data_IF_994108493565
#
_entry.id   IF_994108493565
#
_cell.length_a   1.000
_cell.length_b   1.000
_cell.length_c   1.000
_cell.angle_alpha   90.00
_cell.angle_beta   90.00
_cell.angle_gamma   90.00
#
_symmetry.space_group_name_H-M   'P 1'
#
loop_
_entity.id
_entity.type
_entity.pdbx_description
1 polymer ?
#
# COMPACT_ATOMS: atom_id res chain seq x y z
N UNK A 1 13.01 -12.53 16.44
CA UNK A 1 13.44 -11.33 17.58
C UNK A 1 13.06 -10.17 17.77
N UNK A 2 12.84 -9.43 19.17
CA UNK A 2 11.81 -8.53 19.19
C UNK A 2 12.07 -7.29 18.50
N UNK A 3 13.57 -7.33 17.34
CA UNK A 3 13.72 -6.07 16.43
C UNK A 3 13.23 -6.57 15.23
N UNK A 4 12.74 -7.24 14.86
CA UNK A 4 12.79 -7.96 13.84
C UNK A 4 11.65 -7.64 12.50
N UNK A 5 10.92 -6.90 13.16
CA UNK A 5 10.05 -5.89 12.49
C UNK A 5 11.09 -4.67 12.03
N UNK A 6 11.33 -4.52 12.91
CA UNK A 6 12.55 -2.75 12.47
C UNK A 6 13.21 -3.27 11.42
N UNK A 7 14.22 -4.71 11.89
CA UNK A 7 15.03 -5.09 10.84
C UNK A 7 14.75 -5.18 9.58
N UNK A 8 13.07 -5.66 8.93
CA UNK A 8 12.45 -5.96 8.40
C UNK A 8 12.39 -4.44 7.36
N UNK A 9 12.24 -3.78 8.19
CA UNK A 9 11.94 -1.99 7.75
C UNK A 9 12.96 -1.38 6.86
N UNK A 10 14.09 -1.78 8.00
CA UNK A 10 15.18 -1.47 7.41
C UNK A 10 15.65 -1.66 6.13
N UNK A 11 15.96 -2.98 5.54
CA UNK A 11 16.08 -3.77 4.85
C UNK A 11 15.22 -3.55 3.15
N UNK A 12 13.96 -3.14 3.92
CA UNK A 12 12.77 -2.47 2.91
C UNK A 12 13.28 -1.32 2.05
N UNK A 13 13.95 -0.57 3.04
CA UNK A 13 14.35 0.98 2.58
C UNK A 13 15.38 1.52 2.20
N UNK A 14 16.83 0.37 2.75
CA UNK A 14 17.84 0.23 2.41
C UNK A 14 17.81 0.64 1.02
N UNK A 15 17.79 -0.18 -0.08
CA UNK A 15 18.00 -0.29 -0.92
C UNK A 15 17.54 1.65 -2.27
N UNK A 16 16.04 1.25 -1.76
CA UNK A 16 15.47 2.92 -1.78
C UNK A 16 16.09 3.90 -1.59
N UNK A 17 16.07 4.06 -0.46
CA UNK A 17 17.28 5.65 0.15
C UNK A 17 18.37 5.31 -0.49
N UNK A 18 19.55 4.54 -0.81
CA UNK A 18 20.34 4.57 -1.52
C UNK A 18 20.80 5.23 -2.62
N UNK A 19 20.19 4.10 -3.49
CA UNK A 19 19.45 4.41 -4.94
C UNK A 19 18.42 5.79 -5.11
N UNK A 20 17.92 6.37 -4.13
CA UNK A 20 17.64 7.67 -4.25
C UNK A 20 18.67 9.04 -4.58
N UNK A 21 19.84 8.95 -4.92
CA UNK A 21 20.64 9.38 -5.08
C UNK A 21 21.07 9.21 -6.45
N UNK A 22 20.78 8.33 -7.00
CA UNK A 22 21.12 8.26 -8.32
C UNK A 22 20.86 9.46 -9.18
N UNK A 23 21.62 9.63 -10.55
CA UNK A 23 21.89 10.73 -10.85
C UNK A 23 20.35 10.88 -12.11
N UNK A 24 20.37 9.48 -12.32
CA UNK A 24 19.18 9.44 -13.57
C UNK A 24 17.93 9.72 -12.63
N UNK A 25 17.43 9.20 -12.21
CA UNK A 25 16.21 9.08 -11.19
C UNK A 25 16.40 10.10 -10.32
N UNK A 26 16.77 10.47 -9.26
CA UNK A 26 17.06 11.90 -8.58
C UNK A 26 15.85 11.26 -7.85
N UNK A 27 15.68 10.87 -7.08
CA UNK A 27 14.14 10.43 -6.31
C UNK A 27 14.27 11.26 -5.27
N UNK A 28 15.75 11.84 -4.37
CA UNK A 28 15.97 12.64 -3.25
C UNK A 28 15.49 14.00 -3.75
N UNK A 29 15.25 14.69 -5.05
CA UNK A 29 14.21 16.06 -5.51
C UNK A 29 12.74 15.92 -5.07
N UNK A 30 12.75 14.61 -4.99
CA UNK A 30 10.82 14.59 -4.52
C UNK A 30 10.74 14.00 -3.33
N UNK A 31 11.63 13.93 -2.32
CA UNK A 31 11.56 13.35 -0.61
C UNK A 31 10.17 13.94 -0.31
N UNK A 32 10.53 15.40 -0.18
CA UNK A 32 9.41 16.57 0.60
C UNK A 32 8.16 16.03 -0.17
N UNK A 33 7.81 16.03 -1.37
CA UNK A 33 6.51 15.56 -1.94
C UNK A 33 5.88 13.95 -1.39
N UNK A 34 7.06 12.99 -1.73
CA UNK A 34 6.89 11.42 -0.93
C UNK A 34 6.45 11.66 0.62
N UNK A 35 6.80 12.01 1.14
CA UNK A 35 6.87 12.06 2.80
C UNK A 35 5.76 12.87 2.59
N UNK A 36 5.32 14.26 2.24
CA UNK A 36 3.94 14.52 2.58
C UNK A 36 2.88 13.57 1.96
N UNK A 37 2.97 12.89 1.00
CA UNK A 37 1.87 11.61 0.26
C UNK A 37 1.81 10.65 1.27
N UNK A 38 2.82 9.75 2.08
CA UNK A 38 3.02 8.55 2.79
C UNK A 38 1.89 9.29 3.93
N UNK A 39 2.21 10.45 4.64
CA UNK A 39 1.53 11.30 5.98
C UNK A 39 0.30 11.53 5.83
N UNK A 40 -0.55 11.98 4.52
CA UNK A 40 -1.99 11.93 3.82
C UNK A 40 -2.06 10.36 4.02
N UNK A 41 -1.39 9.69 3.25
CA UNK A 41 -1.95 8.02 3.22
C UNK A 41 -2.23 7.77 4.62
N UNK A 42 -1.04 7.70 5.45
CA UNK A 42 -1.28 7.08 6.61
C UNK A 42 -2.31 7.76 7.44
N UNK A 43 -2.64 8.67 7.31
CA UNK A 43 -3.72 8.86 8.19
C UNK A 43 -5.05 7.82 8.38
N UNK A 44 -5.88 7.64 6.92
CA UNK A 44 -6.87 6.49 7.03
C UNK A 44 -6.43 5.09 7.15
N UNK A 45 -5.38 4.57 6.76
CA UNK A 45 -4.86 3.26 7.05
C UNK A 45 -3.80 3.22 8.41
N UNK A 46 -3.72 4.51 8.95
CA UNK A 46 -3.05 4.24 10.43
C UNK A 46 -4.54 3.91 11.56
N UNK A 47 -5.46 4.86 10.90
CA UNK A 47 -6.08 5.08 11.81
C UNK A 47 -7.35 3.50 11.62
N UNK A 48 -7.60 2.99 10.59
CA UNK A 48 -8.15 1.61 10.66
C UNK A 48 -7.06 0.86 11.47
N UNK A 49 -5.97 0.29 10.97
CA UNK A 49 -5.13 -0.39 11.88
C UNK A 49 -5.14 -0.11 13.45
N UNK A 50 -5.01 0.59 13.52
CA UNK A 50 -5.44 1.11 15.27
C UNK A 50 -7.10 0.54 15.47
N UNK A 51 -7.75 0.84 14.85
CA UNK A 51 -9.22 0.50 15.20
C UNK A 51 -9.57 -0.99 15.30
N UNK A 52 -8.69 -1.47 14.19
CA UNK A 52 -9.09 -3.65 14.27
C UNK A 52 -7.96 -4.09 14.71
N UNK A 53 -6.79 -3.61 15.02
CA UNK A 53 -5.77 -4.44 16.05
C UNK A 53 -6.50 -4.58 17.75
N UNK A 54 -6.27 -6.08 17.55
CA UNK A 54 -6.70 -6.83 18.78
C UNK A 54 -8.26 -7.30 18.05
N UNK A 55 -8.84 -7.22 17.19
CA UNK A 55 -10.08 -7.87 16.25
C UNK A 55 -9.56 -8.47 14.86
N UNK A 56 -8.71 -8.09 13.93
CA UNK A 56 -8.81 -8.52 12.58
C UNK A 56 -7.45 -9.12 12.75
N UNK A 57 -7.07 -8.67 13.15
CA UNK A 57 -5.16 -8.90 13.27
C UNK A 57 -4.78 -8.61 14.77
N UNK A 58 -3.44 -9.25 15.12
CA UNK A 58 -2.38 -9.30 16.39
C UNK A 58 -1.28 -8.88 15.81
N UNK A 59 0.14 -8.28 16.77
CA UNK A 59 1.27 -8.37 16.67
C UNK A 59 1.64 -9.39 17.56
N UNK A 60 2.75 -10.13 16.90
CA UNK A 60 3.32 -10.86 18.17
C UNK A 60 4.33 -10.75 18.67
N UNK A 61 4.44 -10.69 20.41
CA UNK A 61 5.36 -10.29 20.80
C UNK A 61 6.76 -11.06 20.75
N UNK A 62 7.02 -12.02 20.24
CA UNK A 62 8.67 -12.37 19.82
C UNK A 62 8.71 -11.95 18.72
N UNK A 63 8.39 -11.07 18.11
CA UNK A 63 9.03 -10.20 16.70
C UNK A 63 8.97 -8.60 16.86
N UNK A 64 8.18 -8.57 17.92
CA UNK A 64 8.09 -6.92 17.74
C UNK A 64 8.43 -6.53 19.27
N UNK A 65 8.71 -5.02 19.35
CA UNK A 65 9.16 -4.13 20.23
C UNK A 65 7.73 -4.17 21.20
N UNK A 66 8.17 -4.15 22.61
CA UNK A 66 6.77 -3.93 23.57
C UNK A 66 5.99 -3.04 23.60
N UNK A 67 6.49 -1.79 23.21
CA UNK A 67 5.78 -0.49 23.07
C UNK A 67 5.03 -0.32 22.01
N UNK A 68 3.73 0.01 22.56
CA UNK A 68 2.29 0.14 21.44
C UNK A 68 2.00 1.55 21.19
N UNK A 69 1.47 2.26 20.33
CA UNK A 69 1.03 3.72 20.17
C UNK A 69 0.11 3.39 19.08
N UNK A 70 -1.43 3.10 19.49
CA UNK A 70 -3.24 3.04 19.35
C UNK A 70 -3.04 1.72 19.46
N UNK A 71 -2.16 0.63 19.92
CA UNK A 71 -2.16 -0.69 20.02
C UNK A 71 -1.10 -1.31 19.07
N UNK A 72 -0.59 -0.71 18.32
CA UNK A 72 0.64 -1.37 17.29
C UNK A 72 1.95 -0.96 17.47
N UNK A 73 2.45 -1.96 17.19
CA UNK A 73 4.28 -1.94 17.48
C UNK A 73 4.83 -0.64 16.63
N UNK A 74 6.05 -0.01 16.97
CA UNK A 74 6.88 1.13 15.94
C UNK A 74 7.22 0.79 14.79
N UNK A 75 7.22 -1.50 14.66
CA UNK A 75 7.89 -1.74 13.52
C UNK A 75 6.24 -1.51 12.30
N UNK A 76 4.92 -1.53 13.04
CA UNK A 76 4.00 -1.22 11.74
C UNK A 76 4.08 0.14 11.18
N UNK A 77 3.98 1.41 12.63
CA UNK A 77 4.24 2.63 12.04
C UNK A 77 5.55 3.22 10.97
N UNK A 78 5.96 2.29 11.33
CA UNK A 78 7.56 2.31 10.02
C UNK A 78 7.10 1.45 8.96
N UNK A 79 6.34 0.54 8.70
CA UNK A 79 6.12 -0.24 7.79
C UNK A 79 5.00 0.96 6.65
N UNK A 80 3.92 2.12 7.42
CA UNK A 80 3.40 2.69 6.78
C UNK A 80 4.38 3.48 6.15
N UNK A 81 5.29 4.16 6.60
CA UNK A 81 6.60 5.17 5.95
C UNK A 81 7.43 4.17 4.96
N UNK A 82 8.01 2.98 4.89
CA UNK A 82 8.98 2.75 4.32
C UNK A 82 8.71 1.96 3.14
N UNK A 83 7.57 1.10 3.21
CA UNK A 83 6.83 0.47 2.22
C UNK A 83 6.59 1.20 1.43
N UNK A 84 5.84 2.11 1.26
CA UNK A 84 5.08 2.94 0.57
C UNK A 84 6.23 3.75 -0.46
N UNK A 85 7.56 4.91 0.22
CA UNK A 85 8.39 5.13 0.08
C UNK A 85 9.20 4.09 -1.31
N UNK A 86 9.61 2.74 -0.41
CA UNK A 86 10.08 1.99 -1.83
C UNK A 86 9.63 1.98 -2.70
N UNK A 87 8.12 2.00 -2.60
CA UNK A 87 7.19 1.94 -4.06
C UNK A 87 7.14 3.07 -4.92
N UNK A 88 7.16 4.25 -3.93
CA UNK A 88 7.16 5.49 -4.94
C UNK A 88 8.81 5.78 -5.75
N UNK A 89 9.61 5.31 -4.71
CA UNK A 89 11.10 5.15 -5.36
C UNK A 89 10.85 4.19 -6.71
N UNK A 90 10.07 2.62 -6.55
CA UNK A 90 10.05 2.13 -7.84
C UNK A 90 9.27 2.44 -9.29
N UNK A 91 8.21 3.24 -8.61
CA UNK A 91 7.37 4.33 -9.85
C UNK A 91 8.10 5.27 -10.54
N UNK A 92 9.22 5.77 -9.38
CA UNK A 92 9.90 6.97 -10.08
C UNK A 92 11.43 6.19 -10.68
N UNK A 93 11.67 4.97 -10.63
CA UNK A 93 12.75 4.41 -11.45
C UNK A 93 11.66 3.99 -12.65
N UNK A 94 10.65 3.05 -12.76
CA UNK A 94 9.97 3.13 -14.11
C UNK A 94 9.92 4.51 -15.29
N UNK A 95 9.43 5.56 -13.98
CA UNK A 95 9.28 6.64 -15.12
C UNK A 95 10.94 6.88 -15.53
N UNK A 96 11.40 7.03 -14.74
CA UNK A 96 13.14 7.50 -15.24
C UNK A 96 13.42 6.75 -16.83
N UNK A 97 13.46 5.19 -16.55
CA UNK A 97 13.67 4.47 -17.62
C UNK A 97 12.67 4.07 -18.73
N UNK A 98 11.16 4.15 -18.54
CA UNK A 98 10.46 3.50 -19.68
C UNK A 98 9.39 5.00 -19.77
N UNK A 99 8.69 4.63 -21.20
CA UNK A 99 8.07 5.90 -21.70
C UNK A 99 6.98 5.20 -21.27
N UNK A 100 5.82 6.66 -20.93
CA UNK A 100 4.83 5.84 -19.75
C UNK A 100 2.76 6.68 -21.08
N UNK A 101 3.21 6.44 -22.00
CA UNK A 101 1.96 6.86 -22.76
C UNK A 101 0.44 6.52 -22.10
N UNK A 102 -0.30 7.47 -22.25
CA UNK A 102 -1.68 7.12 -21.86
C UNK A 102 -2.02 5.96 -22.68
N UNK A 103 -2.76 5.09 -21.73
CA UNK A 103 -3.93 3.69 -21.87
C UNK A 103 -5.30 3.89 -22.40
N UNK A 104 -5.91 4.53 -22.88
CA UNK A 104 -7.31 5.10 -22.92
C UNK A 104 -8.33 3.70 -22.92
N UNK A 105 -8.57 2.45 -23.24
CA UNK A 105 -8.78 1.41 -22.95
C UNK A 105 -9.02 0.85 -21.46
N UNK A 106 -7.05 0.91 -20.83
CA UNK A 106 -7.26 1.25 -19.56
C UNK A 106 -8.18 1.85 -18.86
N UNK A 107 -8.69 2.93 -19.25
CA UNK A 107 -9.90 4.00 -18.06
C UNK A 107 -10.94 2.67 -17.80
N UNK A 108 -11.22 1.85 -18.51
CA UNK A 108 -12.38 0.99 -17.96
C UNK A 108 -11.90 0.33 -17.01
N UNK A 109 -10.72 0.06 -16.59
CA UNK A 109 -10.25 -0.64 -14.83
C UNK A 109 -10.65 0.29 -14.01
N UNK A 110 -10.58 1.47 -13.51
CA UNK A 110 -10.94 2.77 -13.23
C UNK A 110 -12.06 2.46 -12.78
N UNK A 111 -12.97 2.48 -14.11
CA UNK A 111 -14.35 2.43 -13.82
C UNK A 111 -15.18 1.12 -12.89
N UNK A 112 -14.72 -0.02 -13.80
CA UNK A 112 -14.64 -0.93 -12.74
C UNK A 112 -15.00 -1.23 -11.51
N UNK A 113 -13.60 -0.46 -10.96
CA UNK A 113 -12.90 -0.50 -9.85
C UNK A 113 -14.11 -0.12 -8.70
N UNK A 114 -15.00 1.28 -9.15
CA UNK A 114 -16.00 1.92 -8.72
C UNK A 114 -16.78 0.76 -7.75
N UNK A 115 -16.95 -0.29 -9.14
CA UNK A 115 -18.19 -1.80 -8.12
C UNK A 115 -17.35 -2.10 -6.95
N UNK A 116 -16.55 -2.01 -6.46
CA UNK A 116 -16.05 -2.69 -5.60
C UNK A 116 -16.49 -1.46 -3.46
N UNK A 117 -16.95 -0.44 -4.11
CA UNK A 117 -17.76 -0.18 -3.19
C UNK A 117 -18.93 -0.53 -2.54
N UNK A 118 -19.81 -0.87 -3.73
CA UNK A 118 -21.09 -0.96 -3.11
C UNK A 118 -21.08 -3.10 -2.60
N UNK A 119 -19.79 -3.10 -2.90
CA UNK A 119 -19.43 -4.56 -2.71
C UNK A 119 -19.12 -4.84 -0.94
N UNK A 120 -17.94 -3.61 -1.29
CA UNK A 120 -17.31 -3.87 0.31
C UNK A 120 -18.19 -3.37 1.38
N UNK A 121 -19.10 -2.57 1.12
CA UNK A 121 -19.92 -2.08 1.55
C UNK A 121 -21.14 -3.43 2.25
N UNK A 122 -22.04 -4.01 1.47
CA UNK A 122 -22.63 -5.07 1.63
C UNK A 122 -21.55 -6.41 2.26
N UNK A 123 -19.97 -7.05 1.86
CA UNK A 123 -19.43 -7.92 2.68
C UNK A 123 -19.25 -6.93 4.31
N UNK A 124 -18.90 -5.75 4.36
CA UNK A 124 -18.48 -5.37 5.99
C UNK A 124 -20.00 -5.58 6.55
N UNK A 125 -21.03 -5.04 6.00
CA UNK A 125 -22.68 -5.75 6.94
C UNK A 125 -22.65 -7.03 7.02
N UNK A 126 -22.37 -7.72 6.06
CA UNK A 126 -22.60 -9.38 6.08
C UNK A 126 -21.39 -9.90 7.18
N UNK A 127 -20.75 -9.17 7.92
CA UNK A 127 -20.00 -9.16 8.73
C UNK A 127 -17.79 -9.67 8.52
N UNK A 128 -18.21 -9.30 7.20
CA UNK A 128 -16.63 -9.55 6.64
C UNK A 128 -15.92 -8.02 6.61
N UNK A 129 -15.89 -7.51 7.62
CA UNK A 129 -15.87 -5.95 8.22
C UNK A 129 -13.98 -6.08 7.24
N UNK A 130 -12.97 -6.89 7.40
CA UNK A 130 -11.97 -6.64 6.63
C UNK A 130 -12.08 -6.46 5.37
N UNK A 131 -12.79 -7.91 4.47
CA UNK A 131 -12.87 -7.57 3.17
C UNK A 131 -13.93 -6.58 2.61
N UNK A 132 -14.39 -5.93 3.46
CA UNK A 132 -15.59 -4.97 3.25
C UNK A 132 -14.67 -3.66 2.87
N UNK A 133 -14.13 -3.06 3.96
CA UNK A 133 -12.96 -2.50 3.92
C UNK A 133 -11.67 -2.29 3.09
N UNK A 134 -11.25 -3.36 2.78
CA UNK A 134 -10.45 -3.32 1.85
C UNK A 134 -10.97 -3.22 0.26
N UNK A 135 -11.94 -3.64 -0.30
CA UNK A 135 -12.73 -3.48 -1.16
C UNK A 135 -13.01 -1.92 -1.14
N UNK A 136 -13.67 -1.44 -0.25
CA UNK A 136 -13.63 0.30 -0.25
C UNK A 136 -13.09 1.02 -0.04
N UNK A 137 -11.98 0.61 0.40
CA UNK A 137 -10.68 1.47 0.14
C UNK A 137 -10.16 1.53 -1.23
N UNK A 138 -10.08 0.09 -1.52
CA UNK A 138 -9.47 0.89 -3.10
C UNK A 138 -10.39 1.31 -4.05
N UNK A 139 -11.80 1.67 -4.02
CA UNK A 139 -12.65 1.19 -4.94
C UNK A 139 -13.10 3.03 -4.66
N UNK A 140 -12.57 3.93 -3.47
CA UNK A 140 -12.24 4.85 -2.79
C UNK A 140 -10.88 5.55 -3.41
N UNK A 141 -9.93 4.80 -3.86
CA UNK A 141 -8.48 5.17 -4.08
C UNK A 141 -9.26 5.27 -5.84
N UNK A 142 -9.49 4.73 -6.36
CA UNK A 142 -10.13 4.94 -8.26
C UNK A 142 -11.00 5.94 -8.39
N UNK A 143 -11.69 6.27 -6.88
CA UNK A 143 -12.80 7.74 -7.37
C UNK A 143 -11.17 8.80 -7.12
N UNK A 144 -10.63 8.71 -6.46
CA UNK A 144 -10.15 9.76 -5.62
C UNK A 144 -8.95 10.37 -7.21
N UNK A 145 -8.37 8.93 -7.90
CA UNK A 145 -7.57 8.99 -8.91
C UNK A 145 -8.18 9.91 -9.96
N UNK A 146 -9.75 9.63 -10.55
CA UNK A 146 -10.46 10.53 -10.93
C UNK A 146 -10.73 12.11 -10.70
N UNK A 147 -10.86 11.96 -9.57
CA UNK A 147 -11.00 13.43 -8.74
C UNK A 147 -9.94 14.59 -9.09
N UNK A 148 -8.73 13.84 -8.48
CA UNK A 148 -7.48 14.53 -8.64
C UNK A 148 -7.18 14.40 -9.90
N UNK A 149 -7.67 13.97 -11.08
CA UNK A 149 -7.06 14.22 -12.28
C UNK A 149 -5.63 13.47 -12.23
N UNK A 150 -5.41 12.55 -11.72
CA UNK A 150 -4.01 11.68 -11.59
C UNK A 150 -4.19 11.01 -13.11
N UNK A 151 -4.89 10.24 -13.43
CA UNK A 151 -5.38 9.52 -14.36
C UNK A 151 -4.58 7.94 -14.09
N UNK A 152 -4.13 7.70 -12.98
CA UNK A 152 -2.95 6.69 -12.72
C UNK A 152 -3.35 5.26 -13.34
N UNK A 153 -4.85 5.02 -13.08
CA UNK A 153 -4.99 3.84 -14.17
C UNK A 153 -5.26 4.15 -15.66
N UNK A 154 -4.71 5.61 -16.13
CA UNK A 154 -4.37 5.46 -17.70
C UNK A 154 -3.50 4.71 -17.87
N UNK A 155 -2.33 4.83 -17.17
CA UNK A 155 -0.76 5.07 -17.23
C UNK A 155 -0.11 3.98 -17.69
N UNK A 156 0.48 3.92 -18.87
CA UNK A 156 1.05 2.30 -18.93
C UNK A 156 1.75 1.90 -17.95
N UNK A 157 2.45 2.61 -16.93
CA UNK A 157 3.68 1.99 -16.46
C UNK A 157 3.06 2.02 -14.90
N UNK A 158 1.61 2.08 -14.73
CA UNK A 158 1.01 1.64 -13.40
C UNK A 158 0.67 -0.06 -13.43
N UNK A 159 0.73 -0.83 -14.90
CA UNK A 159 0.80 -2.14 -14.83
C UNK A 159 2.00 -2.74 -14.53
N UNK A 160 3.33 -2.40 -14.59
CA UNK A 160 4.52 -3.16 -14.69
C UNK A 160 4.56 -3.30 -12.92
N UNK A 161 4.26 -1.63 -12.63
CA UNK A 161 4.25 -1.00 -10.89
C UNK A 161 3.62 -1.87 -10.19
N UNK A 162 2.51 -2.34 -10.65
CA UNK A 162 1.64 -3.15 -9.72
C UNK A 162 1.99 -4.53 -9.91
N UNK A 163 2.52 -5.45 -11.33
CA UNK A 163 3.13 -6.63 -11.12
C UNK A 163 4.15 -6.42 -10.14
N UNK A 164 5.40 -5.38 -10.10
CA UNK A 164 6.51 -5.56 -9.25
C UNK A 164 6.11 -5.70 -7.80
N UNK A 165 5.41 -4.35 -7.34
CA UNK A 165 4.37 -4.83 -5.94
C UNK A 165 3.78 -6.29 -5.74
N UNK A 166 2.71 -6.64 -6.55
CA UNK A 166 2.64 -7.81 -6.42
C UNK A 166 3.80 -9.03 -5.71
N UNK A 167 4.68 -8.99 -6.77
CA UNK A 167 5.69 -9.52 -6.19
C UNK A 167 6.43 -9.40 -5.11
N UNK A 168 7.05 -8.16 -4.94
CA UNK A 168 7.20 -7.48 -3.48
C UNK A 168 6.49 -7.82 -2.34
N UNK A 169 5.03 -7.98 -2.19
CA UNK A 169 3.74 -8.26 -1.31
C UNK A 169 4.48 -9.66 -1.17
N UNK A 170 4.05 -10.76 -2.13
CA UNK A 170 4.45 -12.41 -2.52
C UNK A 170 5.91 -12.16 -1.24
N UNK A 171 7.07 -11.59 -1.52
CA UNK A 171 8.27 -12.13 -1.03
C UNK A 171 7.98 -11.70 1.00
N UNK A 172 7.66 -9.95 0.23
CA UNK A 172 8.19 -9.61 1.94
C UNK A 172 6.84 -9.27 2.95
N UNK A 173 5.63 -9.25 2.49
CA UNK A 173 3.90 -9.65 2.89
C UNK A 173 4.50 -11.14 3.48
N UNK A 174 4.70 -12.46 2.44
CA UNK A 174 5.01 -13.73 2.95
C UNK A 174 5.92 -14.25 3.79
N UNK A 175 6.87 -13.33 4.08
CA UNK A 175 7.61 -13.61 5.28
C UNK A 175 7.33 -12.85 6.25
N UNK A 176 6.32 -11.64 6.54
CA UNK A 176 5.83 -11.01 8.00
C UNK A 176 4.58 -12.26 8.05
N UNK A 177 4.18 -12.56 7.42
CA UNK A 177 2.38 -13.62 7.76
C UNK A 177 3.59 -15.37 7.69
N UNK A 178 4.85 -15.61 7.47
CA UNK A 178 5.11 -16.83 8.12
C UNK A 178 6.34 -17.06 8.78
N UNK A 179 6.90 -15.69 9.75
CA UNK A 179 7.74 -15.52 10.15
C UNK A 179 6.22 -14.95 11.68
N UNK A 180 5.31 -15.23 11.72
CA UNK A 180 4.06 -14.86 12.28
C UNK A 180 4.24 -13.54 13.28
N UNK A 181 4.76 -12.33 12.74
CA UNK A 181 4.68 -11.36 13.11
C UNK A 181 3.72 -10.29 13.15
N UNK A 182 2.96 -10.51 12.25
CA UNK A 182 0.71 -10.26 12.11
C UNK A 182 0.15 -11.46 11.91
N UNK A 183 -0.50 -11.54 13.11
CA UNK A 183 -1.37 -12.43 13.45
C UNK A 183 -2.75 -12.06 13.04
N UNK A 184 -3.36 -12.80 11.49
CA UNK A 184 -5.08 -12.76 11.51
C UNK A 184 -6.08 -13.49 11.88
N UNK A 185 -7.33 -12.72 12.05
CA UNK A 185 -8.25 -13.65 13.05
C UNK A 185 -9.05 -14.28 11.48
N UNK A 186 -9.66 -15.08 11.42
CA UNK A 186 -10.12 -15.84 10.25
C UNK A 186 -12.16 -15.04 9.89
N UNK A 187 -12.27 -14.41 11.60
CA UNK A 187 -14.05 -13.88 11.60
C UNK A 187 -14.08 -13.04 10.48
N UNK A 188 -13.42 -12.17 10.34
CA UNK A 188 -13.55 -10.80 9.58
C UNK A 188 -13.06 -10.86 8.22
N UNK A 189 -12.83 -12.03 7.92
CA UNK A 189 -12.04 -12.14 6.29
C UNK A 189 -13.05 -13.48 5.40
N UNK A 190 -12.66 -13.31 4.06
CA UNK A 190 -12.59 -14.67 3.66
C UNK A 190 -12.47 -15.58 3.59
N UNK A 191 -11.23 -16.17 4.28
CA UNK A 191 -10.58 -17.50 4.98
C UNK A 191 -9.54 -17.54 3.47
N UNK A 192 -9.83 -16.69 2.63
CA UNK A 192 -8.42 -17.25 1.29
C UNK A 192 -7.36 -16.75 1.19
N UNK A 193 -6.02 -17.68 1.19
CA UNK A 193 -4.82 -17.38 1.31
C UNK A 193 -4.01 -17.10 -0.17
N UNK A 194 -2.63 -16.63 -0.61
CA UNK A 194 -2.44 -17.21 -1.12
C UNK A 194 -0.97 -17.13 -0.35
N UNK A 195 -0.55 -18.35 -0.76
CA UNK A 195 0.61 -18.77 0.50
C UNK A 195 -0.05 -18.99 1.96
N UNK A 196 0.83 -17.95 2.42
CA UNK A 196 0.90 -17.39 4.21
C UNK A 196 -0.81 -16.21 3.94
N UNK A 197 -0.87 -15.48 3.13
CA UNK A 197 -1.07 -13.90 3.19
C UNK A 197 -2.79 -13.98 3.30
N UNK A 198 -3.41 -13.59 4.08
CA UNK A 198 -4.65 -13.08 3.35
C UNK A 198 -5.14 -12.46 1.97
N UNK A 199 -6.19 -12.55 1.39
CA UNK A 199 -6.18 -12.35 -0.23
C UNK A 199 -6.64 -10.46 -0.05
N UNK A 200 -7.21 -10.26 1.03
CA UNK A 200 -7.66 -9.02 1.65
C UNK A 200 -6.42 -8.02 1.70
N UNK A 201 -4.69 -8.49 2.12
CA UNK A 201 -3.14 -7.66 2.32
C UNK A 201 -3.21 -7.05 1.25
N UNK A 202 -3.12 -7.73 -0.49
CA UNK A 202 -3.48 -7.93 -1.60
C UNK A 202 -3.63 -5.86 -1.74
N UNK A 203 -5.54 -6.27 -1.35
CA UNK A 203 -6.19 -5.27 -1.59
C UNK A 203 -6.23 -4.06 -1.13
N UNK A 204 -6.05 -4.45 0.56
CA UNK A 204 -5.52 -3.52 1.33
C UNK A 204 -4.06 -2.63 0.92
N UNK A 205 -3.01 -3.09 0.65
CA UNK A 205 -1.79 -3.15 0.35
C UNK A 205 -2.27 -2.28 -1.18
N UNK A 206 -2.55 -2.79 -2.20
CA UNK A 206 -3.08 -1.85 -3.30
C UNK A 206 -3.51 -0.59 -3.03
N UNK A 207 -4.34 -0.69 -2.32
CA UNK A 207 -5.55 0.93 -2.12
C UNK A 207 -4.35 1.62 -1.20
N UNK A 208 -3.38 1.12 -0.32
CA UNK A 208 -2.62 2.28 0.49
C UNK A 208 -1.55 2.85 -0.58
N UNK A 209 -1.17 2.05 -1.43
CA UNK A 209 0.16 2.25 -2.67
C UNK A 209 -0.68 3.72 -3.64
N UNK A 210 -1.70 2.77 -3.96
CA UNK A 210 -2.16 3.72 -5.01
C UNK A 210 -2.60 4.93 -4.50
N UNK A 211 -3.02 5.21 -3.44
CA UNK A 211 -3.40 6.36 -2.69
C UNK A 211 -2.12 7.28 -2.41
N UNK A 212 -1.16 6.26 -1.95
CA UNK A 212 0.32 7.19 -1.88
C UNK A 212 0.82 7.86 -3.22
N UNK A 213 0.41 6.78 -4.66
CA UNK A 213 0.79 7.13 -6.08
C UNK A 213 -0.12 8.63 -6.53
N UNK A 214 -1.21 8.25 -6.05
CA UNK A 214 -2.34 9.23 -6.81
C UNK A 214 -1.79 10.67 -6.07
N UNK A 215 -1.72 10.89 -4.39
CA UNK A 215 -1.16 11.75 -3.93
C UNK A 215 -0.17 12.33 -4.04
N UNK A 216 0.68 11.63 -4.29
CA UNK A 216 2.28 11.79 -4.98
C UNK A 216 2.45 12.80 -6.43
N UNK A 217 1.77 12.06 -7.66
CA UNK A 217 1.09 12.55 -8.71
C UNK A 217 0.66 13.98 -8.62
N UNK A 218 -0.26 14.22 -7.71
CA UNK A 218 -0.83 15.03 -7.86
C UNK A 218 -0.19 16.75 -7.31
N UNK A 219 0.93 16.29 -5.98
CA UNK A 219 1.80 17.42 -5.53
C UNK A 219 2.69 17.47 -6.46
N UNK A 220 3.16 16.65 -7.81
CA UNK A 220 4.33 16.77 -8.27
C UNK A 220 3.65 17.80 -9.77
N UNK A 221 2.52 17.55 -9.52
CA UNK A 221 2.13 18.82 -10.36
C UNK A 221 1.66 18.07 -11.50
N UNK A 222 1.58 16.72 -12.11
CA UNK A 222 1.39 15.70 -13.02
C UNK A 222 -0.11 16.44 -13.70
N UNK A 223 0.40 17.14 -14.69
CA UNK A 223 -0.68 17.71 -15.81
C UNK A 223 -0.87 16.86 -16.77
N UNK A 224 -1.12 15.43 -16.72
CA UNK A 224 -1.49 14.45 -17.69
C UNK A 224 -3.16 14.92 -18.24
N UNK A 225 -2.87 15.67 -18.97
CA UNK A 225 -4.10 15.68 -20.20
C UNK A 225 -4.48 14.77 -21.13
#
# INVERSE_FOLDING_TARGET
MKYEYILFNLLVIAGPLALSFDRRVRFVAHWGKALLSLLIAMVPFVSWDVLVTGRHWWFNDAYTLDVRLGGLPPGEWLFFVTVPFACLFTWEVLKGYFANPPLPRMARVGRLLHLLIPAGVILFVLGKEYTGLALLALGLVAVLDRLLHTNIFRQKLTYPFLAISTAFMLIFNGYLTARPVVLYGESYQLGLRIFTIPVEDFVYGYALLLLCLVVFERLKGGRHG
#
